data_IF_308903695451
#
_entry.id   IF_308903695451
#
_cell.length_a   1.000
_cell.length_b   1.000
_cell.length_c   1.000
_cell.angle_alpha   90.00
_cell.angle_beta   90.00
_cell.angle_gamma   90.00
#
_symmetry.space_group_name_H-M   'P 1'
#
loop_
_entity.id
_entity.type
_entity.pdbx_description
1 polymer ?
#
# COMPACT_ATOMS: atom_id res chain seq x y z
N UNK A 1 -59.26 -32.64 1.41
CA UNK A 1 -58.26 -32.75 1.41
C UNK A 1 -57.96 -31.14 0.45
N UNK A 2 -57.54 -30.17 1.61
CA UNK A 2 -56.51 -29.85 2.70
C UNK A 2 -55.83 -28.90 2.49
N UNK A 3 -56.50 -27.13 2.47
CA UNK A 3 -55.63 -26.50 2.48
C UNK A 3 -54.78 -25.66 3.76
N UNK A 4 -53.97 -25.19 3.19
CA UNK A 4 -52.95 -24.61 4.43
C UNK A 4 -52.26 -23.25 3.96
N UNK A 5 -53.03 -22.49 5.12
CA UNK A 5 -52.87 -20.93 5.29
C UNK A 5 -51.63 -20.81 5.86
N UNK A 6 -50.39 -19.82 5.21
CA UNK A 6 -48.88 -19.48 5.50
C UNK A 6 -49.92 -18.09 6.45
N UNK A 7 -49.50 -18.14 7.36
CA UNK A 7 -49.36 -16.98 8.47
C UNK A 7 -47.75 -16.20 8.02
N UNK A 8 -48.34 -14.67 8.02
CA UNK A 8 -47.31 -13.83 7.87
C UNK A 8 -47.03 -13.52 9.48
N UNK A 9 -45.65 -13.32 9.50
CA UNK A 9 -45.41 -13.02 11.26
C UNK A 9 -44.62 -11.56 11.26
N UNK A 10 -45.27 -10.39 11.50
CA UNK A 10 -44.34 -9.63 11.37
C UNK A 10 -43.65 -8.71 12.65
N UNK A 11 -42.89 -8.92 13.37
CA UNK A 11 -41.95 -8.54 14.73
C UNK A 11 -41.93 -7.25 14.50
N UNK A 12 -42.19 -6.49 15.71
CA UNK A 12 -42.46 -4.90 16.11
C UNK A 12 -41.42 -5.02 17.22
N UNK A 13 -40.17 -3.93 16.84
CA UNK A 13 -39.41 -4.06 17.22
C UNK A 13 -39.41 -2.61 18.40
N UNK A 14 -39.79 -2.85 19.72
CA UNK A 14 -40.21 -2.31 20.62
C UNK A 14 -38.69 -1.83 21.69
N UNK A 15 -37.40 -0.58 21.22
CA UNK A 15 -36.70 -0.47 22.26
C UNK A 15 -36.50 0.90 22.26
N UNK A 16 -37.11 1.15 23.97
CA UNK A 16 -37.27 2.42 24.44
C UNK A 16 -35.52 2.75 25.37
N UNK A 17 -34.43 3.15 25.65
CA UNK A 17 -33.68 3.37 26.02
C UNK A 17 -33.40 5.06 26.43
N UNK A 18 -33.90 4.89 27.92
CA UNK A 18 -33.73 6.12 28.56
C UNK A 18 -32.41 6.90 28.48
N UNK A 19 -32.19 7.70 28.22
CA UNK A 19 -30.97 8.67 28.87
C UNK A 19 -31.09 9.21 30.02
N UNK A 20 -30.11 8.72 31.06
CA UNK A 20 -29.58 9.10 32.30
C UNK A 20 -28.50 10.04 32.67
N UNK A 21 -29.01 11.64 32.40
CA UNK A 21 -28.31 12.44 33.02
C UNK A 21 -27.06 11.94 34.33
N UNK A 22 -25.70 12.21 33.66
CA UNK A 22 -25.19 12.76 34.63
C UNK A 22 -24.41 13.77 34.94
N UNK A 23 -24.80 14.79 35.92
CA UNK A 23 -24.61 16.15 36.67
C UNK A 23 -22.69 16.52 36.99
N UNK A 24 -22.31 17.49 36.15
CA UNK A 24 -21.07 17.42 37.22
C UNK A 24 -21.00 19.25 37.31
N UNK A 25 -20.44 19.91 38.61
CA UNK A 25 -20.07 21.23 38.89
C UNK A 25 -19.64 21.20 40.39
N UNK A 26 -18.36 22.22 40.74
CA UNK A 26 -17.59 23.14 39.43
C UNK A 26 -16.65 23.33 40.44
N UNK A 27 -15.56 23.62 39.72
CA UNK A 27 -14.23 24.98 40.38
C UNK A 27 -13.37 25.52 39.01
N UNK A 28 -14.17 26.85 39.09
CA UNK A 28 -13.53 28.19 39.73
C UNK A 28 -11.92 28.85 39.06
N UNK A 29 -11.86 29.45 38.03
CA UNK A 29 -11.17 30.62 38.36
C UNK A 29 -11.22 31.70 37.09
N UNK A 30 -10.97 33.07 37.66
CA UNK A 30 -10.71 34.22 36.44
C UNK A 30 -12.02 34.87 36.03
N UNK A 31 -12.35 35.97 36.60
CA UNK A 31 -11.75 37.46 36.12
C UNK A 31 -13.03 38.33 35.38
N UNK A 32 -13.40 39.81 36.13
CA UNK A 32 -13.96 40.50 35.20
C UNK A 32 -13.41 40.83 34.00
N UNK A 33 -14.49 41.38 33.26
CA UNK A 33 -15.34 42.31 32.57
C UNK A 33 -14.69 43.01 31.80
N UNK A 34 -15.13 43.42 30.75
CA UNK A 34 -16.41 44.22 30.09
C UNK A 34 -16.39 44.54 28.80
N UNK A 35 -17.67 44.72 28.24
CA UNK A 35 -18.48 45.25 27.20
C UNK A 35 -17.76 45.09 25.36
N UNK A 36 -18.77 44.97 24.50
CA UNK A 36 -18.75 45.19 23.24
C UNK A 36 -19.09 46.13 22.46
N UNK A 37 -19.38 46.14 21.30
CA UNK A 37 -19.45 45.61 20.49
C UNK A 37 -18.85 45.61 19.01
N UNK A 38 -19.02 44.95 17.75
CA UNK A 38 -19.82 44.66 16.04
C UNK A 38 -18.83 45.25 15.22
N UNK A 39 -18.59 44.05 14.28
CA UNK A 39 -18.66 44.39 13.20
C UNK A 39 -18.46 42.56 11.98
N UNK A 40 -19.47 41.96 11.31
CA UNK A 40 -20.30 42.30 10.23
C UNK A 40 -18.63 41.49 9.16
N UNK A 41 -19.85 40.76 8.32
CA UNK A 41 -19.60 39.19 7.35
C UNK A 41 -18.67 39.54 6.23
N UNK A 42 -17.96 39.32 5.35
CA UNK A 42 -17.43 39.30 4.30
C UNK A 42 -17.25 37.86 3.66
N UNK A 43 -18.18 37.15 2.90
CA UNK A 43 -17.51 36.18 1.87
C UNK A 43 -16.71 36.80 0.57
N UNK A 44 -15.29 36.63 0.29
CA UNK A 44 -14.79 36.27 -1.19
C UNK A 44 -15.19 35.77 -2.46
N UNK A 45 -15.73 35.87 -3.31
CA UNK A 45 -16.21 35.08 -4.31
C UNK A 45 -14.49 35.57 -5.59
N UNK A 46 -14.37 34.52 -6.13
CA UNK A 46 -13.97 33.92 -7.04
C UNK A 46 -13.88 35.12 -8.36
N UNK A 47 -12.83 35.32 -9.09
CA UNK A 47 -12.77 36.17 -10.67
C UNK A 47 -11.70 35.94 -11.58
N UNK A 48 -11.28 35.17 -12.39
CA UNK A 48 -11.30 35.05 -13.84
C UNK A 48 -10.36 36.14 -14.36
N UNK A 49 -9.41 36.19 -15.30
CA UNK A 49 -9.02 36.48 -16.72
C UNK A 49 -7.60 36.98 -16.82
N UNK A 50 -7.20 36.38 -17.84
CA UNK A 50 -6.60 36.18 -19.02
C UNK A 50 -5.27 37.05 -19.73
N UNK A 51 -4.42 36.99 -20.51
CA UNK A 51 -3.48 37.68 -21.31
C UNK A 51 -3.43 38.54 -22.46
N UNK A 52 -2.62 39.21 -22.69
CA UNK A 52 -1.64 39.42 -23.82
C UNK A 52 -0.47 40.36 -23.69
N UNK A 53 0.76 40.18 -24.25
CA UNK A 53 1.83 40.74 -25.37
C UNK A 53 1.34 42.49 -24.96
N UNK A 54 2.87 43.07 -25.50
CA UNK A 54 3.89 43.19 -26.60
C UNK A 54 4.74 43.87 -26.55
N UNK A 55 5.87 43.70 -27.18
CA UNK A 55 6.68 44.65 -28.23
C UNK A 55 8.03 45.66 -26.69
N UNK A 56 8.99 46.08 -27.03
CA UNK A 56 10.16 45.18 -28.75
C UNK A 56 11.17 46.40 -28.19
N UNK A 57 13.07 45.44 -28.92
CA UNK A 57 14.11 46.78 -29.49
C UNK A 57 14.40 46.93 -27.96
N UNK A 58 16.13 47.14 -28.40
CA UNK A 58 17.38 46.67 -29.27
C UNK A 58 18.42 47.43 -28.47
N UNK A 59 19.68 46.71 -28.86
CA UNK A 59 21.05 47.65 -28.47
C UNK A 59 22.24 46.56 -28.26
N UNK A 60 23.35 46.13 -29.39
CA UNK A 60 24.22 45.74 -29.19
C UNK A 60 25.44 46.73 -28.60
N UNK A 61 26.21 46.12 -27.43
CA UNK A 61 27.62 45.96 -28.02
C UNK A 61 28.89 45.31 -26.92
N UNK A 62 29.34 44.55 -27.11
CA UNK A 62 30.69 43.87 -27.14
C UNK A 62 31.51 43.58 -25.44
N UNK A 63 31.54 42.46 -25.47
CA UNK A 63 32.82 42.20 -24.64
C UNK A 63 33.68 42.66 -23.79
N UNK A 64 33.75 41.91 -22.32
CA UNK A 64 35.01 41.29 -21.69
C UNK A 64 34.71 39.35 -21.22
N UNK A 65 35.76 39.43 -21.59
CA UNK A 65 36.18 37.62 -21.08
C UNK A 65 36.94 37.14 -19.58
N UNK A 66 35.97 36.55 -19.24
CA UNK A 66 36.20 35.58 -17.91
C UNK A 66 36.31 34.22 -18.06
N UNK A 67 37.22 33.52 -18.53
CA UNK A 67 37.46 32.38 -18.21
C UNK A 67 37.10 31.72 -17.19
N UNK A 68 35.35 31.16 -17.38
CA UNK A 68 35.23 29.51 -16.49
C UNK A 68 35.63 28.06 -17.04
N UNK A 69 36.35 27.17 -16.25
CA UNK A 69 36.49 26.25 -16.66
C UNK A 69 35.49 25.22 -16.72
N UNK A 70 35.89 24.42 -17.43
CA UNK A 70 34.43 23.50 -17.54
C UNK A 70 34.97 22.42 -16.63
N UNK A 71 33.80 22.02 -15.92
CA UNK A 71 33.75 20.54 -14.94
C UNK A 71 33.99 19.22 -15.85
N UNK A 72 35.54 19.47 -16.48
CA UNK A 72 35.46 18.04 -17.20
C UNK A 72 35.82 16.88 -15.76
N UNK A 73 34.96 15.85 -16.14
CA UNK A 73 35.37 14.67 -15.11
C UNK A 73 34.86 14.68 -13.55
N UNK A 74 33.91 14.50 -13.01
CA UNK A 74 33.41 13.84 -11.91
C UNK A 74 32.03 12.38 -13.09
N UNK A 75 33.11 12.02 -13.51
CA UNK A 75 32.09 10.59 -14.61
C UNK A 75 33.07 9.12 -13.09
N UNK A 76 32.26 9.30 -11.92
CA UNK A 76 32.88 8.38 -11.09
C UNK A 76 31.91 7.31 -11.93
N UNK A 77 32.61 6.67 -12.09
CA UNK A 77 31.81 4.85 -12.62
C UNK A 77 30.86 4.48 -11.14
N UNK A 78 30.16 5.04 -11.04
CA UNK A 78 29.09 4.03 -10.38
C UNK A 78 28.52 2.80 -11.43
N UNK A 79 29.25 2.03 -11.45
CA UNK A 79 28.96 0.97 -11.62
C UNK A 79 28.11 0.31 -10.69
N UNK A 80 26.44 0.43 -10.97
CA UNK A 80 25.77 -0.17 -10.28
C UNK A 80 25.75 -1.41 -10.04
N UNK A 81 26.42 -1.66 -8.94
CA UNK A 81 26.05 -3.31 -8.90
C UNK A 81 25.05 -3.51 -9.45
N UNK A 82 24.52 -4.62 -9.87
CA UNK A 82 23.37 -5.32 -9.96
C UNK A 82 23.25 -5.95 -9.69
N UNK A 83 21.89 -5.85 -8.85
CA UNK A 83 21.25 -7.03 -7.73
C UNK A 83 21.23 -8.15 -8.08
N UNK A 84 21.94 -8.99 -7.19
CA UNK A 84 22.04 -10.50 -7.49
C UNK A 84 20.76 -11.46 -7.13
N UNK A 85 19.92 -11.18 -8.36
CA UNK A 85 18.77 -12.13 -7.63
C UNK A 85 18.84 -13.52 -7.33
N UNK A 86 19.47 -14.35 -8.32
CA UNK A 86 19.62 -15.38 -7.87
C UNK A 86 20.37 -15.70 -6.68
N UNK A 87 21.24 -14.81 -5.95
CA UNK A 87 21.51 -14.92 -4.28
C UNK A 87 20.49 -15.10 -3.46
N UNK A 88 19.47 -14.17 -3.98
CA UNK A 88 18.42 -13.91 -3.23
C UNK A 88 17.30 -14.50 -3.26
N UNK A 89 17.03 -15.62 -4.32
CA UNK A 89 16.42 -16.55 -4.95
C UNK A 89 16.89 -18.00 -3.65
N UNK A 90 18.53 -18.24 -3.37
CA UNK A 90 18.84 -18.89 -2.90
C UNK A 90 18.47 -18.92 -1.55
N UNK A 91 18.63 -18.16 -0.79
CA UNK A 91 18.45 -17.73 0.82
C UNK A 91 17.18 -18.05 0.84
N UNK A 92 16.22 -18.06 0.15
CA UNK A 92 14.68 -18.64 0.22
C UNK A 92 14.74 -20.53 0.17
N UNK A 93 15.33 -20.65 -0.89
CA UNK A 93 15.70 -22.39 -1.67
C UNK A 93 16.18 -23.25 -0.35
N UNK A 94 17.04 -22.37 0.31
CA UNK A 94 17.94 -23.42 1.32
C UNK A 94 17.17 -23.65 2.74
N UNK A 95 15.84 -23.16 3.06
CA UNK A 95 14.90 -23.57 4.31
C UNK A 95 13.70 -24.25 3.98
N UNK A 96 13.71 -24.34 2.77
CA UNK A 96 12.61 -25.51 1.92
C UNK A 96 12.72 -26.99 2.39
N UNK A 97 14.33 -27.17 2.41
CA UNK A 97 15.29 -28.58 2.31
C UNK A 97 14.89 -29.19 3.26
N UNK A 98 13.42 -29.02 4.32
CA UNK A 98 13.70 -30.29 5.18
C UNK A 98 13.17 -31.76 5.12
N UNK A 99 12.41 -32.04 3.80
CA UNK A 99 11.87 -32.95 3.21
C UNK A 99 12.89 -33.54 1.45
N UNK A 100 12.90 -34.62 1.65
CA UNK A 100 13.39 -35.49 0.40
C UNK A 100 12.45 -35.86 -0.67
N UNK A 101 12.52 -34.70 -1.82
CA UNK A 101 12.42 -35.10 -2.92
C UNK A 101 12.84 -34.01 -4.15
N UNK A 102 13.58 -34.72 -5.22
CA UNK A 102 14.22 -34.26 -6.46
C UNK A 102 13.79 -32.93 -6.60
N UNK A 103 14.99 -32.12 -6.43
CA UNK A 103 15.66 -30.95 -6.37
C UNK A 103 15.01 -30.27 -7.99
N UNK A 104 15.01 -31.40 -8.83
CA UNK A 104 15.32 -30.78 -10.08
C UNK A 104 13.23 -30.57 -10.70
N UNK A 105 12.42 -30.72 -9.90
CA UNK A 105 11.05 -30.65 -10.06
C UNK A 105 10.23 -30.25 -8.85
N UNK A 106 10.46 -29.59 -7.76
CA UNK A 106 9.70 -28.83 -6.70
C UNK A 106 9.32 -27.38 -7.81
N UNK A 107 7.67 -27.09 -7.54
CA UNK A 107 7.97 -25.63 -8.32
C UNK A 107 7.83 -24.49 -6.89
N UNK A 108 8.57 -23.97 -7.48
CA UNK A 108 9.77 -23.06 -6.46
C UNK A 108 8.52 -21.76 -5.55
N UNK A 109 8.77 -22.02 -4.80
CA UNK A 109 7.62 -20.95 -3.53
C UNK A 109 7.78 -19.39 -4.32
N UNK A 110 6.44 -19.01 -4.36
CA UNK A 110 6.37 -17.85 -4.59
C UNK A 110 6.46 -16.92 -4.21
N UNK A 111 6.94 -16.85 -2.54
CA UNK A 111 7.48 -16.64 -1.29
C UNK A 111 8.40 -15.61 -1.83
N UNK A 112 9.58 -15.92 -2.70
CA UNK A 112 11.04 -15.40 -2.20
C UNK A 112 10.76 -14.20 -2.99
N UNK A 113 10.21 -14.30 -4.38
CA UNK A 113 10.05 -13.07 -5.07
C UNK A 113 8.67 -11.60 -4.48
N UNK A 114 8.04 -12.65 -3.59
CA UNK A 114 7.05 -11.70 -2.57
C UNK A 114 7.50 -10.80 -1.51
N UNK A 115 8.45 -11.31 -0.92
CA UNK A 115 8.94 -11.07 -0.12
C UNK A 115 10.45 -9.83 -0.80
N UNK A 116 11.03 -10.19 -1.86
CA UNK A 116 12.31 -9.36 -2.24
C UNK A 116 11.42 -8.23 -3.22
N UNK A 117 10.46 -8.42 -3.37
CA UNK A 117 9.02 -6.65 -3.93
C UNK A 117 9.12 -5.79 -2.51
N UNK A 118 8.68 -6.61 -1.24
CA UNK A 118 8.70 -6.25 -0.18
C UNK A 118 10.19 -4.86 0.39
N UNK A 119 11.13 -5.86 0.26
CA UNK A 119 12.58 -5.67 0.35
C UNK A 119 12.63 -4.60 0.14
N UNK A 120 12.49 -4.09 -1.78
CA UNK A 120 12.76 -3.59 -2.58
C UNK A 120 12.30 -1.82 -2.84
N UNK A 121 10.70 -2.44 -1.89
CA UNK A 121 10.16 -1.23 -1.90
C UNK A 121 10.81 -0.55 -0.49
N UNK A 122 10.58 -1.10 0.45
CA UNK A 122 11.05 -0.51 1.78
C UNK A 122 12.67 0.48 1.66
N UNK A 123 13.45 -0.67 0.64
CA UNK A 123 14.80 0.36 0.50
C UNK A 123 14.70 1.31 -0.66
N UNK A 124 13.70 1.74 -1.17
CA UNK A 124 13.29 3.00 -2.32
C UNK A 124 14.32 2.09 -3.51
N UNK A 125 14.37 1.24 -4.12
CA UNK A 125 14.28 0.44 -5.08
C UNK A 125 13.54 0.06 -5.87
N UNK A 126 12.51 0.96 -6.34
CA UNK A 126 11.40 0.49 -6.82
C UNK A 126 11.47 0.30 -8.64
N UNK A 127 12.86 0.95 -9.07
CA UNK A 127 13.02 0.63 -10.19
C UNK A 127 13.27 -1.16 -10.88
N UNK A 128 14.19 -1.75 -9.72
CA UNK A 128 14.47 -2.57 -9.77
C UNK A 128 13.49 -4.44 -9.35
N UNK A 129 12.15 -3.27 -9.46
CA UNK A 129 11.09 -4.33 -9.94
C UNK A 129 10.72 -4.69 -10.99
N UNK A 130 11.01 -4.07 -12.07
CA UNK A 130 10.75 -4.39 -13.52
C UNK A 130 12.13 -5.63 -13.83
N UNK A 131 13.27 -4.90 -12.97
CA UNK A 131 14.46 -6.77 -13.36
C UNK A 131 13.65 -7.42 -12.57
N UNK A 132 13.54 -7.28 -11.42
CA UNK A 132 13.05 -8.52 -10.85
C UNK A 132 12.00 -9.39 -11.44
N UNK A 133 10.91 -8.62 -12.23
CA UNK A 133 10.31 -9.35 -12.95
C UNK A 133 11.08 -10.19 -14.43
N UNK A 134 11.54 -9.52 -15.19
CA UNK A 134 12.22 -10.20 -16.02
C UNK A 134 13.09 -11.43 -15.32
N UNK A 135 13.84 -11.07 -14.04
CA UNK A 135 14.72 -12.36 -13.87
C UNK A 135 13.48 -13.97 -13.44
N UNK A 136 12.61 -13.34 -13.00
CA UNK A 136 11.83 -14.68 -12.19
C UNK A 136 10.93 -15.37 -13.50
N UNK A 137 10.64 -14.31 -14.63
CA UNK A 137 9.89 -15.11 -15.42
C UNK A 137 10.86 -15.53 -16.93
N UNK A 138 12.25 -14.68 -17.12
CA UNK A 138 13.63 -15.77 -18.14
C UNK A 138 13.93 -17.04 -17.44
N UNK A 139 13.10 -17.58 -16.20
CA UNK A 139 13.20 -19.19 -15.37
C UNK A 139 12.19 -19.84 -16.62
N UNK A 140 11.26 -19.40 -17.11
CA UNK A 140 9.96 -20.01 -17.86
C UNK A 140 9.90 -20.54 -19.08
N UNK A 141 9.14 -21.07 -19.60
CA UNK A 141 9.13 -21.99 -20.46
C UNK A 141 8.29 -20.68 -21.54
N UNK A 142 8.59 -20.68 -22.79
CA UNK A 142 8.38 -19.82 -23.74
C UNK A 142 6.48 -19.61 -23.48
N UNK A 143 6.05 -20.83 -23.59
CA UNK A 143 4.60 -21.22 -23.76
C UNK A 143 4.05 -21.31 -22.29
N UNK A 144 4.73 -20.58 -21.31
CA UNK A 144 3.96 -20.61 -20.19
C UNK A 144 3.68 -18.89 -19.95
N UNK A 145 2.59 -18.93 -20.55
CA UNK A 145 2.39 -17.38 -20.02
C UNK A 145 1.33 -17.52 -19.29
N UNK A 146 0.75 -18.42 -18.61
CA UNK A 146 0.18 -18.42 -17.25
C UNK A 146 0.50 -18.03 -16.11
N UNK A 147 1.64 -18.94 -15.82
CA UNK A 147 2.70 -18.37 -14.67
C UNK A 147 3.20 -17.13 -14.46
N UNK A 148 3.42 -16.79 -15.95
CA UNK A 148 3.72 -15.42 -15.94
C UNK A 148 2.35 -14.00 -15.53
N UNK A 149 1.31 -14.09 -16.14
CA UNK A 149 0.26 -13.44 -15.50
C UNK A 149 0.76 -13.93 -14.23
N UNK A 150 0.62 -15.30 -13.57
CA UNK A 150 0.54 -15.23 -11.92
C UNK A 150 1.61 -14.63 -11.51
N UNK A 151 2.92 -14.87 -11.99
CA UNK A 151 4.31 -13.78 -11.35
C UNK A 151 3.91 -12.06 -11.23
N UNK A 152 3.45 -12.08 -12.74
CA UNK A 152 3.05 -10.79 -12.82
C UNK A 152 2.14 -9.65 -11.42
N UNK A 153 0.61 -10.65 -11.25
CA UNK A 153 0.02 -10.20 -10.37
C UNK A 153 0.17 -10.42 -9.02
N UNK A 154 0.93 -11.15 -8.86
CA UNK A 154 1.89 -11.53 -7.12
C UNK A 154 3.06 -10.41 -7.16
N UNK A 155 3.44 -9.94 -8.10
CA UNK A 155 4.47 -8.75 -7.60
C UNK A 155 3.22 -7.33 -7.92
N UNK A 156 2.47 -7.16 -8.10
CA UNK A 156 1.16 -5.82 -8.29
C UNK A 156 0.42 -5.91 -6.49
N UNK A 157 0.31 -7.06 -6.42
CA UNK A 157 -0.57 -6.88 -5.31
C UNK A 157 0.44 -7.31 -4.25
N UNK A 158 1.90 -7.55 -4.28
CA UNK A 158 3.07 -7.52 -3.32
C UNK A 158 3.39 -5.70 -3.20
N UNK A 159 3.43 -5.21 -4.09
CA UNK A 159 3.40 -3.97 -4.18
C UNK A 159 2.45 -3.15 -3.55
N UNK A 160 0.83 -3.24 -3.86
CA UNK A 160 0.27 -2.84 -2.93
C UNK A 160 0.17 -3.20 -1.86
N UNK A 161 -0.26 -4.48 -1.07
CA UNK A 161 0.03 -4.86 0.20
C UNK A 161 1.39 -3.94 1.11
N UNK A 162 2.19 -3.53 0.17
CA UNK A 162 3.43 -2.91 1.00
C UNK A 162 3.05 -1.61 1.04
N UNK A 163 2.51 -1.01 0.61
CA UNK A 163 2.42 0.41 0.11
C UNK A 163 1.64 1.21 1.65
N UNK A 164 0.92 0.02 2.24
CA UNK A 164 0.08 1.04 3.89
C UNK A 164 1.15 0.83 4.63
N UNK A 165 2.82 0.31 4.70
CA UNK A 165 3.54 0.11 5.35
C UNK A 165 5.08 1.33 5.04
N UNK A 166 5.30 1.10 3.60
CA UNK A 166 6.25 1.93 2.89
C UNK A 166 5.88 3.22 2.53
N UNK A 167 4.08 3.27 2.09
CA UNK A 167 4.07 4.43 1.26
C UNK A 167 3.75 4.34 -0.58
N UNK A 168 2.73 5.11 -0.33
CA UNK A 168 1.66 5.12 -1.98
C UNK A 168 2.92 5.31 -2.49
N UNK A 169 3.46 6.74 -3.06
CA UNK A 169 4.40 7.03 -3.96
C UNK A 169 5.34 5.63 -4.47
N UNK A 170 6.10 5.10 -3.84
CA UNK A 170 7.00 3.87 -3.77
C UNK A 170 6.26 2.67 -4.41
N UNK A 171 5.10 2.18 -4.18
CA UNK A 171 4.14 1.22 -4.70
C UNK A 171 3.72 2.01 -6.08
N UNK A 172 3.09 3.35 -6.71
CA UNK A 172 2.86 3.46 -8.03
C UNK A 172 4.18 3.36 -8.79
N UNK A 173 5.64 4.01 -7.75
CA UNK A 173 6.98 3.92 -9.14
C UNK A 173 7.35 2.71 -9.22
N UNK A 174 6.86 1.75 -8.29
CA UNK A 174 7.26 0.47 -8.38
C UNK A 174 6.39 -0.39 -9.90
N UNK A 175 5.05 -0.02 -9.70
CA UNK A 175 4.01 -0.49 -10.55
C UNK A 175 4.00 0.30 -12.17
N UNK A 176 5.08 1.02 -12.24
CA UNK A 176 5.21 1.94 -13.01
C UNK A 176 6.05 1.05 -13.93
N UNK A 177 7.30 0.58 -13.21
CA UNK A 177 8.13 0.15 -13.36
C UNK A 177 8.43 -1.45 -14.25
N UNK A 178 7.47 -2.03 -13.28
CA UNK A 178 6.66 -3.39 -13.77
C UNK A 178 5.90 -3.87 -14.78
N UNK A 179 4.97 -2.38 -15.18
CA UNK A 179 4.45 -2.51 -16.25
C UNK A 179 5.36 -1.82 -17.44
N UNK A 180 6.42 -1.47 -17.44
CA UNK A 180 7.25 -0.98 -18.42
C UNK A 180 7.94 -1.99 -19.28
N UNK A 181 8.29 -2.87 -17.96
CA UNK A 181 9.53 -4.10 -17.87
C UNK A 181 8.73 -5.21 -18.68
N UNK A 182 6.79 -5.70 -18.42
CA UNK A 182 6.03 -6.15 -19.23
C UNK A 182 5.61 -5.64 -20.39
N UNK A 183 5.52 -4.33 -20.97
CA UNK A 183 5.39 -3.90 -22.26
C UNK A 183 6.56 -4.10 -22.64
N UNK A 184 7.97 -3.95 -22.68
CA UNK A 184 9.23 -4.32 -23.15
C UNK A 184 9.44 -5.88 -23.67
N UNK A 185 8.61 -6.54 -22.95
CA UNK A 185 8.94 -8.57 -23.15
C UNK A 185 8.32 -8.70 -24.26
N UNK A 186 8.68 -9.91 -25.06
CA UNK A 186 8.28 -10.65 -26.22
C UNK A 186 7.00 -10.77 -26.56
N UNK A 187 6.59 -10.87 -25.13
CA UNK A 187 4.88 -11.53 -25.06
C UNK A 187 3.60 -10.15 -24.77
N UNK A 188 3.86 -9.88 -26.10
CA UNK A 188 2.53 -8.66 -26.29
C UNK A 188 1.01 -9.10 -25.78
N UNK A 189 0.77 -10.34 -25.64
CA UNK A 189 -0.47 -10.41 -25.04
C UNK A 189 -1.06 -10.50 -23.65
N UNK A 190 0.33 -10.65 -22.81
CA UNK A 190 0.39 -10.11 -21.47
C UNK A 190 0.16 -9.19 -20.85
N UNK A 191 0.63 -8.31 -21.71
CA UNK A 191 0.32 -6.71 -21.29
C UNK A 191 -1.12 -6.27 -21.99
N UNK A 192 -1.72 -6.54 -22.65
CA UNK A 192 -3.38 -6.90 -22.89
C UNK A 192 -4.13 -7.39 -22.81
N UNK A 193 -3.47 -8.38 -21.80
CA UNK A 193 -4.72 -9.65 -20.86
C UNK A 193 -4.75 -8.29 -19.46
N UNK A 194 -3.61 -8.11 -18.65
CA UNK A 194 -3.42 -7.60 -17.42
C UNK A 194 -3.63 -5.96 -17.54
N UNK A 195 -3.79 -5.45 -18.50
CA UNK A 195 -4.45 -4.32 -18.42
C UNK A 195 -6.45 -4.36 -18.25
N UNK A 196 -6.69 -5.64 -18.46
CA UNK A 196 -8.16 -6.21 -17.99
C UNK A 196 -8.60 -5.78 -16.86
N UNK A 197 -7.34 -6.54 -16.03
CA UNK A 197 -8.23 -6.98 -14.52
C UNK A 197 -7.95 -5.85 -14.04
N UNK A 198 -9.36 -6.07 -13.23
CA UNK A 198 -10.28 -5.51 -12.19
C UNK A 198 -9.60 -5.57 -10.62
N UNK A 199 -9.97 -4.19 -10.02
CA UNK A 199 -9.80 -4.25 -8.13
C UNK A 199 -10.56 -5.23 -7.94
N UNK A 200 -10.02 -6.75 -6.57
CA UNK A 200 -10.07 -7.04 -6.68
C UNK A 200 -10.98 -6.92 -5.24
N UNK A 201 -10.86 -5.43 -4.75
CA UNK A 201 -11.33 -5.33 -3.68
C UNK A 201 -13.09 -4.61 -3.96
N UNK A 202 -13.58 -5.74 -4.37
CA UNK A 202 -14.85 -5.30 -4.15
C UNK A 202 -15.31 -5.08 -2.94
N UNK A 203 -16.81 -3.92 -3.48
CA UNK A 203 -17.71 -3.41 -2.63
C UNK A 203 -18.00 -4.02 -1.32
N UNK A 204 -17.18 -4.50 -0.16
CA UNK A 204 -17.53 -5.31 0.88
C UNK A 204 -18.75 -4.61 1.67
N UNK A 205 -19.49 -4.95 2.54
CA UNK A 205 -19.95 -4.48 3.30
C UNK A 205 -19.13 -3.97 5.03
N UNK A 206 -19.68 -2.43 5.43
CA UNK A 206 -18.75 -2.54 7.08
C UNK A 206 -18.72 -3.62 7.70
N UNK A 207 -19.83 -4.65 7.60
CA UNK A 207 -19.60 -5.51 8.47
C UNK A 207 -18.35 -6.30 8.46
N UNK A 208 -18.28 -7.13 7.15
CA UNK A 208 -17.76 -8.03 6.34
C UNK A 208 -15.95 -7.52 6.58
N UNK A 209 -15.86 -6.00 6.31
CA UNK A 209 -14.26 -5.01 6.42
C UNK A 209 -14.00 -5.43 7.76
N UNK A 210 -14.49 -4.95 8.40
CA UNK A 210 -14.43 -5.03 10.31
C UNK A 210 -14.25 -6.47 10.43
N UNK A 211 -14.78 -7.10 10.19
CA UNK A 211 -14.72 -8.88 11.04
C UNK A 211 -13.43 -9.68 10.66
N UNK A 212 -13.34 -9.41 9.00
CA UNK A 212 -12.42 -9.71 8.24
C UNK A 212 -10.95 -9.14 8.66
N UNK A 213 -10.78 -7.61 9.07
CA UNK A 213 -9.81 -7.45 9.15
C UNK A 213 -9.49 -7.53 10.71
N UNK A 214 -10.34 -7.32 11.71
CA UNK A 214 -10.01 -7.89 13.26
C UNK A 214 -9.57 -9.27 13.08
N UNK A 215 -10.31 -10.05 12.71
CA UNK A 215 -9.69 -11.60 12.50
C UNK A 215 -8.26 -11.63 11.90
N UNK A 216 -8.08 -11.12 10.93
CA UNK A 216 -6.70 -11.16 10.14
C UNK A 216 -5.53 -9.83 11.36
N UNK A 217 -5.82 -9.14 11.90
CA UNK A 217 -5.16 -8.52 12.65
C UNK A 217 -5.18 -9.34 13.91
N UNK A 218 -5.71 -9.68 14.65
CA UNK A 218 -5.62 -11.20 15.37
C UNK A 218 -4.66 -11.74 15.09
N UNK A 219 -4.80 -12.59 14.56
CA UNK A 219 -3.83 -13.54 13.71
C UNK A 219 -2.34 -13.16 13.59
N UNK A 220 -2.06 -11.77 13.26
CA UNK A 220 -1.39 -11.40 13.22
C UNK A 220 -0.43 -10.84 14.44
N UNK A 221 -1.05 -10.00 15.49
CA UNK A 221 -0.83 -9.60 16.75
C UNK A 221 -1.08 -10.47 17.63
N UNK A 222 -1.40 -11.96 17.46
CA UNK A 222 -2.03 -12.98 18.53
C UNK A 222 -1.82 -12.37 20.19
N UNK A 223 -0.74 -12.44 20.70
CA UNK A 223 -0.57 -11.98 21.91
C UNK A 223 -0.63 -11.19 22.51
N UNK A 224 -0.57 -9.52 21.89
CA UNK A 224 -0.23 -8.68 21.93
C UNK A 224 -1.91 -7.67 21.59
N UNK A 225 -3.15 -8.39 21.03
CA UNK A 225 -3.73 -7.53 19.99
C UNK A 225 -4.56 -6.53 20.69
N UNK A 226 -5.08 -6.77 22.30
CA UNK A 226 -6.01 -6.43 22.84
C UNK A 226 -5.48 -4.90 23.24
N UNK A 227 -4.17 -4.82 23.72
CA UNK A 227 -3.27 -3.95 23.92
C UNK A 227 -2.84 -3.08 22.76
N UNK A 228 -2.91 -3.51 21.76
CA UNK A 228 -2.51 -2.74 20.55
C UNK A 228 -3.72 -2.08 20.00
N UNK A 229 -5.12 -1.84 20.08
CA UNK A 229 -5.63 -1.69 19.94
C UNK A 229 -6.30 -0.89 20.89
N UNK A 230 -6.08 -1.32 22.12
CA UNK A 230 -6.53 0.19 22.54
C UNK A 230 -5.52 0.96 22.85
N UNK A 231 -4.29 0.60 22.46
CA UNK A 231 -3.41 1.78 22.24
C UNK A 231 -3.87 2.69 21.38
N UNK A 232 -4.14 2.08 19.82
CA UNK A 232 -4.17 2.52 19.00
C UNK A 232 -5.61 3.79 19.11
N UNK A 233 -6.53 3.07 19.72
CA UNK A 233 -7.60 3.90 19.76
C UNK A 233 -7.21 5.23 20.80
N UNK A 234 -7.04 4.57 21.55
CA UNK A 234 -6.92 5.73 22.71
C UNK A 234 -5.55 6.97 22.38
N UNK A 235 -4.71 6.75 21.93
CA UNK A 235 -3.64 7.90 20.91
C UNK A 235 -4.53 8.85 19.50
N UNK A 236 -5.16 7.96 18.81
CA UNK A 236 -6.01 8.74 17.49
C UNK A 236 -7.48 8.89 18.13
N UNK A 237 -8.14 9.26 19.21
CA UNK A 237 -9.35 8.95 19.53
C UNK A 237 -10.23 8.47 18.56
N UNK A 238 -9.73 6.91 18.39
CA UNK A 238 -10.59 5.78 17.74
C UNK A 238 -10.96 6.13 15.75
N UNK A 239 -9.60 7.35 15.57
CA UNK A 239 -10.08 6.82 14.04
C UNK A 239 -8.74 6.02 13.28
N UNK A 240 -7.30 5.95 14.04
CA UNK A 240 -6.56 4.58 14.03
C UNK A 240 -6.79 3.69 13.62
N UNK A 241 -7.65 3.06 14.73
CA UNK A 241 -8.32 1.53 14.97
C UNK A 241 -8.95 1.46 14.12
N UNK A 242 -10.02 2.60 13.48
CA UNK A 242 -11.13 2.50 12.73
C UNK A 242 -10.59 2.28 11.28
N UNK A 243 -9.53 3.20 11.01
CA UNK A 243 -8.90 3.19 9.78
C UNK A 243 -8.23 1.87 9.48
N UNK A 244 -7.26 1.25 10.36
CA UNK A 244 -6.34 0.45 9.92
C UNK A 244 -7.44 -1.10 10.35
N UNK A 245 -8.71 -1.09 10.87
CA UNK A 245 -8.67 -2.14 10.94
C UNK A 245 -9.62 -2.56 9.69
N UNK A 246 -10.80 -1.75 9.44
CA UNK A 246 -11.41 -1.70 8.26
C UNK A 246 -10.99 -1.46 6.56
N UNK A 247 -10.25 -0.69 6.76
CA UNK A 247 -9.48 -0.15 5.38
C UNK A 247 -8.17 -1.15 4.96
N UNK A 248 -7.00 -1.02 5.95
CA UNK A 248 -5.94 -1.88 5.99
C UNK A 248 -5.95 -2.97 6.09
N UNK A 249 -6.60 -3.57 7.24
CA UNK A 249 -6.76 -5.30 7.25
C UNK A 249 -7.82 -5.69 6.34
N UNK A 250 -8.97 -5.16 7.26
CA UNK A 250 -10.52 -5.18 6.44
C UNK A 250 -10.52 -5.51 4.42
N UNK A 251 -10.25 -4.71 4.22
CA UNK A 251 -10.57 -4.43 2.72
C UNK A 251 -8.77 -4.54 2.03
N UNK A 252 -8.01 -4.15 2.47
CA UNK A 252 -6.32 -4.28 1.27
C UNK A 252 -5.99 -5.61 2.27
N UNK A 253 -5.66 -5.90 3.15
CA UNK A 253 -4.81 -7.23 3.48
C UNK A 253 -5.02 -8.55 3.74
N UNK A 254 -6.11 -8.47 3.91
CA UNK A 254 -6.92 -9.74 4.26
C UNK A 254 -7.93 -10.24 3.02
N UNK A 255 -7.85 -9.52 1.71
CA UNK A 255 -8.06 -10.30 0.27
C UNK A 255 -6.63 -11.20 -0.02
N UNK A 256 -6.92 -12.76 0.16
CA UNK A 256 -6.08 -13.42 0.03
C UNK A 256 -5.76 -14.35 -1.37
N UNK A 257 -6.87 -13.84 -2.27
CA UNK A 257 -6.95 -14.89 -3.31
C UNK A 257 -5.37 -15.02 -4.53
N UNK A 258 -4.74 -13.50 -4.33
CA UNK A 258 -3.50 -14.11 -4.99
C UNK A 258 -2.21 -13.87 -3.88
N UNK A 259 -1.85 -13.29 -3.05
CA UNK A 259 -1.34 -13.69 -2.24
C UNK A 259 -1.92 -13.64 -0.70
N UNK A 260 -1.62 -15.72 -0.28
CA UNK A 260 -2.16 -16.01 1.05
C UNK A 260 -1.82 -15.12 2.07
N UNK A 261 -2.33 -15.40 3.25
CA UNK A 261 -2.75 -14.66 4.97
C UNK A 261 -1.11 -14.80 5.34
N UNK A 262 -0.35 -15.65 5.15
CA UNK A 262 1.07 -16.43 5.57
C UNK A 262 1.82 -15.10 4.62
N UNK A 263 1.61 -15.51 3.40
CA UNK A 263 2.79 -14.65 3.00
C UNK A 263 2.43 -12.58 3.21
N UNK A 264 1.00 -12.57 3.13
CA UNK A 264 1.04 -11.45 3.70
C UNK A 264 1.61 -11.21 5.27
N UNK A 265 1.36 -11.40 6.09
CA UNK A 265 2.18 -11.70 7.38
C UNK A 265 3.39 -11.26 7.60
N UNK A 266 3.90 -12.26 6.63
CA UNK A 266 5.46 -12.27 6.26
C UNK A 266 6.17 -10.96 5.40
N UNK A 267 5.47 -10.49 4.61
CA UNK A 267 5.15 -9.27 3.58
C UNK A 267 5.49 -7.86 4.46
N UNK A 268 4.67 -7.98 5.78
CA UNK A 268 4.39 -6.73 6.97
C UNK A 268 5.52 -7.59 7.57
N UNK A 269 5.40 -8.03 8.12
CA UNK A 269 7.28 -8.61 8.85
C UNK A 269 8.48 -7.62 8.51
N UNK A 270 8.50 -8.14 6.37
CA UNK A 270 10.08 -7.86 6.30
C UNK A 270 9.42 -6.62 5.72
N UNK A 271 8.59 -5.57 5.78
CA UNK A 271 8.37 -4.13 5.56
C UNK A 271 8.94 -3.47 6.50
N UNK A 272 8.63 -3.84 7.63
CA UNK A 272 8.61 -3.22 9.12
C UNK A 272 10.40 -3.57 9.65
N UNK A 273 10.95 -4.69 9.57
CA UNK A 273 11.70 -5.39 9.59
C UNK A 273 13.18 -3.88 8.94
N UNK A 274 12.67 -3.93 7.54
CA UNK A 274 13.61 -3.13 6.40
C UNK A 274 13.43 -1.80 6.73
N UNK A 275 12.60 -1.10 6.87
CA UNK A 275 12.26 0.17 7.39
C UNK A 275 12.58 0.81 8.82
N UNK A 276 13.51 -0.35 9.62
CA UNK A 276 13.53 0.07 11.13
C UNK A 276 12.56 0.44 11.85
N UNK A 277 11.26 -0.26 11.65
CA UNK A 277 9.93 -0.20 12.30
C UNK A 277 9.84 -1.21 13.29
N UNK A 278 10.67 -1.34 13.93
CA UNK A 278 11.03 -2.89 15.03
C UNK A 278 10.01 -3.10 16.04
N UNK A 279 9.32 -2.00 16.27
CA UNK A 279 8.17 -2.14 17.66
C UNK A 279 6.78 -3.20 16.63
N UNK A 280 6.43 -2.82 15.25
CA UNK A 280 6.30 -3.48 14.49
C UNK A 280 6.70 -4.44 14.09
N UNK A 281 7.25 -4.96 13.68
CA UNK A 281 7.61 -6.05 13.73
C UNK A 281 8.32 -7.31 14.44
N UNK A 282 7.51 -7.40 15.92
CA UNK A 282 6.81 -7.99 16.87
C UNK A 282 5.57 -8.51 17.03
N UNK A 283 5.21 -7.90 16.12
CA UNK A 283 3.59 -9.36 15.71
C UNK A 283 3.32 -10.40 16.15
#
# INVERSE_FOLDING_TARGET
MGSIPHATLSYSINSSVTHKHLSASPSLSKNNGTDTPNSEISTISTGSLLASTNSSQDSLARETTSTKPAPQQQQQQQQQQQLNFSALREIFSTRTNGQTSDPAQQPQSPLWYILTTAVLLSYHKEKLIGELWTYVTSGLRDDDDEERMSVARRIREACLKSSTLVGFPRAINALFSLKSAIDSSNHSQLSSILATDRSLRSPLSSTEKYERGLSFFQDIYRQHTARVISAMDATSGGDLTHFAINCIYGELLSEHSVIGGLETGLLEFVCCLADGCSPQAKG
#
